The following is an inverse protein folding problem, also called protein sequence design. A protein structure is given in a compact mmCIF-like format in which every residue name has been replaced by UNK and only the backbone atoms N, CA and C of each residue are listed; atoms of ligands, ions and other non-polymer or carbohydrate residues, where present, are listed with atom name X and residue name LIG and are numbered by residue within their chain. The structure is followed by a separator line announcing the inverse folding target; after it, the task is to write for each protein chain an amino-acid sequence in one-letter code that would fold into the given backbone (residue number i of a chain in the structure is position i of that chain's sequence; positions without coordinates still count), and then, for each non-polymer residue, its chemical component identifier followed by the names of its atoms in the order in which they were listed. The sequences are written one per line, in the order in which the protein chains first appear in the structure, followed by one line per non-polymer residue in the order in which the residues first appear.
data_IF_815658857314
#
_entry.id   IF_815658857314
#
_cell.length_a   1.000
_cell.length_b   1.000
_cell.length_c   1.000
_cell.angle_alpha   90.00
_cell.angle_beta   90.00
_cell.angle_gamma   90.00
#
_symmetry.space_group_name_H-M   'P 1'
#
loop_
_entity.id
_entity.type
_entity.pdbx_description
1 polymer ?
#
# COMPACT_ATOMS: atom_id res chain seq x y z
N UNK A 1 4.43 19.70 -13.33
CA UNK A 1 2.99 19.30 -12.54
C UNK A 1 3.40 20.39 -11.62
N UNK A 2 1.56 21.29 -11.67
CA UNK A 2 1.73 22.28 -10.56
C UNK A 2 1.82 21.95 -9.63
N UNK A 3 2.20 22.47 -8.55
CA UNK A 3 1.87 22.05 -6.87
C UNK A 3 0.88 21.68 -6.41
N UNK A 4 0.83 20.57 -5.75
CA UNK A 4 -0.47 20.26 -5.06
C UNK A 4 -0.77 21.35 -4.40
N UNK A 5 -2.37 21.80 -4.37
CA UNK A 5 -1.93 23.25 -3.62
C UNK A 5 -2.95 22.73 -2.15
N UNK A 6 -2.64 22.68 -1.30
CA UNK A 6 -2.68 22.01 0.09
C UNK A 6 -4.08 23.08 1.11
N UNK A 7 -4.63 23.64 0.03
CA UNK A 7 -5.58 24.59 0.54
C UNK A 7 -5.83 24.38 2.14
N UNK A 8 -5.99 25.55 2.80
CA UNK A 8 -6.02 25.72 4.28
C UNK A 8 -7.29 25.28 5.04
N UNK A 9 -6.06 24.00 5.37
CA UNK A 9 -7.21 23.11 6.63
C UNK A 9 -6.97 23.29 7.92
N UNK A 10 -8.26 23.73 8.31
CA UNK A 10 -8.74 24.21 9.64
C UNK A 10 -7.95 23.75 10.82
N UNK A 11 -7.28 23.75 11.73
CA UNK A 11 -6.59 22.73 12.43
C UNK A 11 -7.78 21.59 13.14
N UNK A 12 -7.51 20.18 12.85
CA UNK A 12 -8.03 19.39 13.13
C UNK A 12 -8.25 19.15 14.66
N UNK A 13 -9.43 18.97 15.37
CA UNK A 13 -9.46 18.02 16.72
C UNK A 13 -8.32 17.23 16.59
N UNK A 14 -7.67 16.99 17.30
CA UNK A 14 -6.70 15.84 17.01
C UNK A 14 -7.59 14.35 17.86
N UNK A 15 -7.59 13.67 16.83
CA UNK A 15 -8.45 12.49 16.68
C UNK A 15 -7.95 11.52 17.80
N UNK A 16 -8.12 10.88 18.80
CA UNK A 16 -8.14 10.42 20.24
C UNK A 16 -8.64 8.88 19.36
N UNK A 17 -7.36 7.89 19.17
CA UNK A 17 -7.86 6.60 18.96
C UNK A 17 -8.82 5.52 19.57
N UNK A 18 -9.18 5.80 20.98
CA UNK A 18 -9.65 4.91 21.31
C UNK A 18 -11.40 6.11 21.08
N UNK A 19 -11.19 6.95 20.79
CA UNK A 19 -12.64 7.51 20.36
C UNK A 19 -13.02 7.22 18.98
N UNK A 20 -11.95 6.89 18.46
CA UNK A 20 -12.00 6.87 16.90
C UNK A 20 -12.50 5.16 16.77
N UNK A 21 -12.31 4.15 17.66
CA UNK A 21 -13.11 2.93 17.76
C UNK A 21 -14.09 3.04 18.36
N UNK A 22 -14.28 3.36 19.44
CA UNK A 22 -15.63 3.64 19.65
C UNK A 22 -16.81 3.43 19.05
N UNK A 23 -16.43 4.98 18.23
CA UNK A 23 -17.18 5.25 16.63
C UNK A 23 -17.45 4.16 15.74
N UNK A 24 -16.06 3.59 15.82
CA UNK A 24 -16.49 2.25 14.68
C UNK A 24 -16.86 1.02 14.84
N UNK A 25 -17.00 0.95 16.39
CA UNK A 25 -17.81 -0.01 16.57
C UNK A 25 -19.23 0.33 16.43
N UNK A 26 -19.84 1.03 16.82
CA UNK A 26 -21.45 1.41 16.35
C UNK A 26 -21.50 1.20 15.04
N UNK A 27 -20.53 1.29 13.74
CA UNK A 27 -21.04 0.98 12.78
C UNK A 27 -20.05 0.17 11.75
N UNK A 28 -19.53 -0.92 12.52
CA UNK A 28 -18.44 -2.18 12.67
C UNK A 28 -18.83 -2.62 11.32
N UNK A 29 -19.90 -2.87 11.03
CA UNK A 29 -20.48 -3.42 9.80
C UNK A 29 -20.60 -2.89 8.65
N UNK A 30 -20.29 -1.52 8.92
CA UNK A 30 -20.26 -0.88 7.68
C UNK A 30 -18.95 -0.21 7.24
N UNK A 31 -18.10 -0.67 8.17
CA UNK A 31 -16.48 -0.12 7.66
C UNK A 31 -15.76 -0.90 7.42
N UNK A 32 -14.63 -0.26 6.77
CA UNK A 32 -13.35 -1.23 6.11
C UNK A 32 -12.11 -0.75 6.66
N UNK A 33 -11.34 -1.65 7.04
CA UNK A 33 -10.04 -1.37 7.47
C UNK A 33 -9.03 -1.78 6.32
N UNK A 34 -7.97 -1.18 5.82
CA UNK A 34 -7.19 -1.14 4.83
C UNK A 34 -5.88 -1.30 5.63
N UNK A 35 -5.02 -1.87 5.03
CA UNK A 35 -3.41 -1.58 5.30
C UNK A 35 -2.65 -1.79 4.14
N UNK A 36 -1.52 -1.43 4.50
CA UNK A 36 -0.11 -0.98 3.14
C UNK A 36 0.77 -2.64 3.89
N UNK A 37 1.64 -3.19 2.94
CA UNK A 37 2.34 -4.42 3.57
C UNK A 37 3.78 -3.89 4.33
N UNK A 38 4.87 -3.33 2.97
CA UNK A 38 5.70 -3.64 3.46
C UNK A 38 6.27 -1.74 4.29
N UNK A 39 6.57 -2.04 5.20
CA UNK A 39 6.91 -0.77 6.51
C UNK A 39 5.28 -0.51 6.82
N UNK A 40 4.74 -1.32 6.90
CA UNK A 40 3.22 -1.52 7.80
C UNK A 40 2.74 -2.73 8.59
N UNK A 41 2.25 -3.50 7.94
CA UNK A 41 2.40 -4.97 8.92
C UNK A 41 3.36 -5.80 8.36
N UNK A 42 4.59 -5.38 8.11
CA UNK A 42 6.09 -6.28 7.80
C UNK A 42 6.78 -5.00 7.90
N UNK A 43 7.65 -5.15 8.30
CA UNK A 43 9.20 -4.34 8.96
C UNK A 43 9.91 -4.42 7.29
N UNK A 44 10.43 -3.27 6.87
CA UNK A 44 11.35 -3.22 5.58
C UNK A 44 12.72 -4.12 5.87
N UNK A 45 13.00 -4.81 4.80
CA UNK A 45 13.95 -5.80 4.68
C UNK A 45 15.20 -5.12 3.60
N UNK A 46 16.50 -5.65 3.96
CA UNK A 46 17.05 -5.40 2.35
C UNK A 46 16.85 -6.51 1.23
N UNK A 47 16.46 -7.26 1.48
CA UNK A 47 15.69 -8.52 0.93
C UNK A 47 14.55 -8.70 0.66
N UNK A 48 13.67 -8.17 -0.86
CA UNK A 48 12.55 -8.07 -0.35
C UNK A 48 11.81 -9.49 -0.50
N UNK A 49 12.45 -10.59 -0.58
CA UNK A 49 11.95 -11.85 -0.59
C UNK A 49 11.82 -12.39 0.95
N UNK A 50 12.59 -11.51 2.30
CA UNK A 50 12.96 -12.28 3.50
C UNK A 50 11.38 -11.74 3.87
N UNK A 51 11.29 -10.37 3.46
CA UNK A 51 9.89 -9.75 4.32
C UNK A 51 9.18 -10.85 4.67
N UNK A 52 8.55 -10.74 6.27
CA UNK A 52 7.59 -11.64 6.74
C UNK A 52 6.92 -10.26 7.83
N UNK A 53 5.07 -10.67 7.59
CA UNK A 53 4.44 -9.37 8.08
C UNK A 53 4.74 -10.03 10.22
N UNK A 54 4.49 -8.99 10.95
CA UNK A 54 4.70 -8.88 12.36
C UNK A 54 3.15 -9.80 12.39
N UNK A 55 3.63 -11.00 13.50
CA UNK A 55 2.33 -11.96 13.47
C UNK A 55 1.11 -11.73 14.45
N UNK A 56 1.57 -11.00 15.49
CA UNK A 56 0.29 -10.20 16.52
C UNK A 56 -0.57 -9.07 15.59
N UNK A 57 -0.17 -8.69 14.41
CA UNK A 57 -0.73 -7.92 13.42
C UNK A 57 -1.56 -8.93 12.69
N UNK A 58 -0.80 -10.15 11.95
CA UNK A 58 -1.75 -11.04 11.20
C UNK A 58 -3.00 -11.37 12.23
N UNK A 59 -2.67 -12.02 13.79
CA UNK A 59 -3.49 -12.67 14.43
C UNK A 59 -4.55 -11.19 14.68
N UNK A 60 -4.27 -10.05 15.04
CA UNK A 60 -5.46 -9.41 14.94
C UNK A 60 -6.32 -8.97 14.36
N UNK A 61 -5.77 -8.74 12.93
CA UNK A 61 -6.36 -8.83 11.08
C UNK A 61 -7.12 -9.90 11.05
N UNK A 62 -6.70 -11.55 11.61
CA UNK A 62 -7.88 -12.52 11.40
C UNK A 62 -8.95 -12.42 12.49
N UNK A 63 -8.65 -11.67 13.80
CA UNK A 63 -9.50 -11.76 14.69
C UNK A 63 -10.87 -10.33 14.29
N UNK A 64 -10.01 -9.16 13.75
CA UNK A 64 -11.55 -8.04 12.82
C UNK A 64 -12.36 -8.45 11.93
N UNK A 65 -11.49 -9.39 11.04
CA UNK A 65 -11.78 -9.20 9.67
C UNK A 65 -13.86 -10.05 9.67
N UNK A 66 -13.91 -10.94 10.74
CA UNK A 66 -15.36 -11.19 11.05
C UNK A 66 -16.11 -10.46 11.58
N UNK A 67 -15.79 -8.76 12.20
CA UNK A 67 -16.41 -8.07 12.86
C UNK A 67 -16.45 -6.77 12.10
N UNK A 68 -15.83 -6.98 11.34
CA UNK A 68 -15.91 -5.05 10.40
C UNK A 68 -16.61 -5.63 8.69
N UNK A 69 -17.41 -4.72 8.57
CA UNK A 69 -17.28 -5.05 6.72
C UNK A 69 -16.48 -5.77 5.76
N UNK A 70 -15.02 -5.29 5.95
CA UNK A 70 -14.27 -5.67 4.79
C UNK A 70 -12.97 -5.33 5.84
N UNK A 71 -11.93 -6.10 5.50
CA UNK A 71 -10.41 -5.82 5.79
C UNK A 71 -9.70 -6.25 4.56
N UNK A 72 -9.08 -5.41 3.99
CA UNK A 72 -7.95 -5.27 2.61
C UNK A 72 -6.38 -4.88 3.20
N UNK A 73 -5.88 -5.49 2.24
CA UNK A 73 -4.06 -5.23 2.11
C UNK A 73 -3.93 -4.74 0.68
N UNK A 74 -3.71 -3.78 0.57
CA UNK A 74 -3.19 -2.89 -0.77
C UNK A 74 -1.67 -2.58 -0.58
N UNK A 75 -1.02 -2.65 -1.53
CA UNK A 75 0.47 -3.17 -1.79
C UNK A 75 0.92 -2.96 -3.05
N UNK A 76 2.29 -2.29 -3.31
CA UNK A 76 2.86 -2.88 -4.51
C UNK A 76 3.79 -4.36 -4.99
N UNK A 77 3.31 -5.26 -4.09
CA UNK A 77 3.50 -6.66 -3.76
C UNK A 77 2.41 -7.57 -4.80
N UNK A 78 2.80 -8.05 -5.82
CA UNK A 78 1.90 -8.96 -6.30
C UNK A 78 0.92 -9.55 -5.43
N UNK A 79 -0.69 -10.00 -6.00
CA UNK A 79 -1.44 -10.82 -5.42
C UNK A 79 -1.06 -12.01 -4.42
N UNK A 80 -0.01 -12.58 -5.57
CA UNK A 80 0.60 -14.36 -5.25
C UNK A 80 1.56 -13.84 -4.00
N UNK A 81 2.61 -12.72 -4.11
CA UNK A 81 3.14 -12.57 -2.80
C UNK A 81 2.28 -12.88 -1.68
N UNK A 82 1.71 -11.41 -2.03
CA UNK A 82 0.98 -11.32 -0.66
C UNK A 82 -0.24 -12.33 0.28
N UNK A 83 -0.84 -12.79 -0.73
CA UNK A 83 -1.15 -14.61 -0.47
C UNK A 83 -0.49 -15.64 0.31
N UNK A 84 1.11 -15.80 -0.17
CA UNK A 84 1.71 -16.78 0.37
C UNK A 84 2.54 -15.56 1.76
N UNK A 85 2.19 -14.61 1.98
CA UNK A 85 2.79 -13.81 3.25
C UNK A 85 1.61 -14.04 4.18
N UNK A 86 0.63 -13.79 3.50
CA UNK A 86 -0.58 -13.98 5.00
C UNK A 86 -0.83 -15.22 5.26
N UNK A 87 -0.41 -16.29 4.95
CA UNK A 87 -0.62 -17.70 5.32
C UNK A 87 -1.71 -18.00 5.37
N UNK A 88 -2.92 -17.81 4.38
CA UNK A 88 -4.02 -17.94 4.24
C UNK A 88 -5.26 -17.35 5.12
N UNK A 89 -5.10 -16.13 5.22
CA UNK A 89 -6.04 -15.04 5.94
C UNK A 89 -7.06 -15.49 5.34
N UNK A 90 -8.31 -15.90 5.92
CA UNK A 90 -9.36 -15.89 5.38
C UNK A 90 -10.28 -14.58 5.19
N UNK A 91 -11.15 -13.94 4.56
CA UNK A 91 -11.82 -13.00 4.50
C UNK A 91 -11.18 -11.76 4.58
N UNK A 92 -10.10 -11.47 3.93
CA UNK A 92 -9.21 -10.48 3.73
C UNK A 92 -8.87 -10.25 1.91
N UNK A 93 -9.35 -8.92 1.65
CA UNK A 93 -9.08 -8.54 0.14
C UNK A 93 -7.62 -8.23 0.39
N UNK A 94 -6.97 -8.58 -1.06
CA UNK A 94 -6.14 -8.55 -1.59
C UNK A 94 -5.91 -7.62 -2.73
N UNK A 95 -5.73 -6.20 -2.74
CA UNK A 95 -5.03 -5.03 -4.18
C UNK A 95 -3.47 -5.31 -4.19
N UNK A 96 -2.90 -5.70 -5.43
CA UNK A 96 -1.69 -6.33 -5.44
C UNK A 96 -1.24 -5.10 -6.73
N UNK A 97 -0.46 -5.01 -6.40
CA UNK A 97 0.80 -3.96 -7.70
C UNK A 97 -0.49 -2.56 -8.10
N UNK A 98 -0.32 -2.05 -6.90
CA UNK A 98 -1.19 -0.59 -6.25
C UNK A 98 -2.37 -0.79 -7.08
N UNK A 99 -3.16 -2.08 -7.51
CA UNK A 99 -4.77 -2.64 -8.08
C UNK A 99 -4.67 -2.77 -8.97
N UNK A 100 -3.24 -3.23 -9.93
CA UNK A 100 -3.32 -3.70 -11.28
C UNK A 100 -3.99 -5.21 -10.90
N UNK A 101 -3.87 -5.85 -9.51
CA UNK A 101 -4.11 -7.34 -9.34
C UNK A 101 -4.96 -7.21 -8.44
N UNK A 102 -5.98 -8.30 -8.36
CA UNK A 102 -6.96 -8.18 -7.04
C UNK A 102 -7.38 -9.46 -6.62
N UNK A 103 -7.89 -10.29 -5.14
CA UNK A 103 -8.83 -11.16 -4.81
C UNK A 103 -9.27 -10.67 -3.95
N UNK A 104 -10.71 -11.29 -4.10
CA UNK A 104 -11.46 -11.02 -2.86
C UNK A 104 -11.73 -12.19 -2.30
N UNK A 105 -11.76 -11.91 -0.93
CA UNK A 105 -11.62 -12.99 0.20
C UNK A 105 -11.14 -14.62 -0.27
N UNK A 106 -9.76 -14.65 -0.55
CA UNK A 106 -9.09 -15.94 -1.52
C UNK A 106 -9.76 -16.53 -2.37
N UNK A 107 -10.18 -15.82 -3.40
CA UNK A 107 -10.77 -15.72 -4.60
C UNK A 107 -9.21 -16.32 -5.68
N UNK A 108 -9.92 -16.00 -6.76
CA UNK A 108 -9.04 -15.77 -7.82
C UNK A 108 -8.16 -14.60 -7.99
N UNK A 109 -7.36 -14.77 -8.36
CA UNK A 109 -6.84 -13.21 -9.05
C UNK A 109 -7.07 -12.52 -10.09
N UNK A 110 -7.78 -11.19 -10.19
CA UNK A 110 -8.10 -10.65 -11.11
C UNK A 110 -6.89 -9.26 -11.72
N UNK A 111 -6.81 -9.27 -12.92
CA UNK A 111 -6.11 -8.18 -13.60
C UNK A 111 -7.19 -7.57 -13.94
N UNK A 112 -6.21 -5.99 -13.87
CA UNK A 112 -6.88 -5.05 -14.57
C UNK A 112 -6.74 -5.36 -16.40
N UNK A 113 -7.46 -5.63 -16.73
CA UNK A 113 -7.81 -5.70 -18.04
C UNK A 113 -6.49 -4.86 -19.12
N UNK A 114 -6.77 -3.74 -18.73
CA UNK A 114 -5.80 -2.54 -19.68
C UNK A 114 -4.51 -2.73 -19.24
N UNK A 115 -4.25 -3.52 -18.18
CA UNK A 115 -2.55 -4.35 -17.94
C UNK A 115 -2.49 -5.29 -17.96
N UNK A 116 -3.17 -6.46 -19.00
CA UNK A 116 -3.31 -7.56 -19.69
C UNK A 116 -1.55 -7.34 -20.98
N UNK A 117 -2.07 -6.73 -21.95
CA UNK A 117 -1.53 -6.53 -23.13
C UNK A 117 -0.09 -6.59 -22.63
N UNK A 118 0.18 -5.73 -21.28
CA UNK A 118 1.51 -5.50 -21.30
C UNK A 118 2.68 -6.33 -20.74
N UNK A 119 2.08 -7.49 -20.45
CA UNK A 119 2.31 -8.97 -19.83
C UNK A 119 3.97 -9.16 -20.06
N UNK A 120 3.71 -9.27 -21.31
CA UNK A 120 5.17 -10.03 -22.51
C UNK A 120 6.11 -8.58 -22.52
N UNK A 121 5.46 -7.37 -22.53
CA UNK A 121 6.39 -6.39 -22.41
C UNK A 121 7.43 -6.28 -21.34
N UNK A 122 6.78 -6.52 -19.77
CA UNK A 122 7.73 -6.69 -18.86
C UNK A 122 7.83 -7.48 -18.76
N UNK A 123 8.16 -9.18 -19.21
CA UNK A 123 8.72 -9.98 -19.23
C UNK A 123 10.80 -10.32 -19.86
N UNK A 124 10.17 -9.37 -21.48
CA UNK A 124 11.05 -8.94 -22.34
C UNK A 124 11.76 -7.92 -21.69
N UNK A 125 11.26 -6.91 -21.18
CA UNK A 125 11.41 -5.62 -20.05
C UNK A 125 12.99 -6.23 -18.95
N UNK A 126 12.63 -7.43 -18.11
CA UNK A 126 12.94 -7.75 -17.20
C UNK A 126 14.44 -8.49 -17.92
N UNK A 127 14.34 -9.38 -18.23
CA UNK A 127 15.19 -10.14 -19.04
C UNK A 127 16.34 -9.51 -19.70
N UNK A 128 15.92 -7.95 -20.63
CA UNK A 128 16.89 -6.96 -20.75
C UNK A 128 17.83 -6.60 -19.83
N UNK A 129 16.79 -5.88 -19.18
CA UNK A 129 17.55 -5.70 -17.35
C UNK A 129 18.49 -6.90 -17.07
N UNK A 130 18.57 -7.57 -16.89
CA UNK A 130 19.47 -8.55 -15.72
C UNK A 130 20.48 -8.85 -17.17
N UNK A 131 20.06 -8.44 -18.75
CA UNK A 131 21.86 -8.66 -19.09
C UNK A 131 22.26 -7.24 -19.48
N UNK A 132 21.68 -6.28 -19.29
CA UNK A 132 22.15 -4.99 -19.64
C UNK A 132 22.86 -4.46 -18.29
N UNK A 133 22.28 -4.54 -16.79
CA UNK A 133 22.50 -3.69 -15.83
C UNK A 133 23.39 -4.18 -15.35
N UNK A 134 24.66 -3.68 -14.81
CA UNK A 134 25.80 -3.97 -14.23
C UNK A 134 25.91 -5.09 -13.04
N UNK A 135 26.20 -5.99 -13.04
CA UNK A 135 26.63 -7.02 -11.64
C UNK A 135 26.41 -5.79 -10.14
N UNK A 136 25.19 -6.79 -8.95
CA UNK A 136 25.02 -5.50 -7.90
C UNK A 136 23.70 -5.07 -8.11
N UNK A 137 22.83 -5.26 -9.72
CA UNK A 137 21.20 -4.41 -9.69
C UNK A 137 20.70 -5.77 -9.30
N UNK A 138 19.57 -5.55 -8.41
CA UNK A 138 18.52 -6.83 -8.46
C UNK A 138 17.34 -6.39 -9.40
N UNK A 139 16.96 -7.14 -10.10
CA UNK A 139 15.86 -6.62 -11.09
C UNK A 139 14.88 -7.73 -10.99
N UNK A 140 13.88 -7.49 -9.77
CA UNK A 140 12.55 -7.97 -9.90
C UNK A 140 11.27 -8.46 -10.38
N UNK A 141 11.24 -9.14 -11.13
CA UNK A 141 9.99 -9.53 -12.28
C UNK A 141 8.63 -9.43 -11.25
N UNK A 142 7.72 -8.74 -11.18
CA UNK A 142 6.16 -8.62 -11.00
C UNK A 142 5.10 -9.12 -11.77
N UNK A 143 5.61 -9.64 -12.72
CA UNK A 143 4.71 -10.43 -14.09
C UNK A 143 4.10 -8.13 -14.66
N UNK A 144 3.67 -7.73 -13.85
CA UNK A 144 2.99 -6.63 -14.46
C UNK A 144 3.79 -4.60 -14.27
N UNK A 145 5.15 -5.08 -13.64
CA UNK A 145 6.30 -4.48 -13.27
C UNK A 145 7.46 -5.07 -13.26
N UNK A 146 8.33 -4.25 -13.66
CA UNK A 146 9.39 -4.65 -13.05
C UNK A 146 10.27 -3.44 -12.07
N UNK A 147 10.92 -3.74 -11.01
CA UNK A 147 12.08 -3.33 -10.21
C UNK A 147 13.00 -3.41 -10.15
N UNK A 148 14.01 -2.60 -10.50
CA UNK A 148 15.69 -2.17 -10.48
C UNK A 148 15.65 -1.77 -9.08
N UNK A 149 16.53 -2.75 -8.13
CA UNK A 149 17.04 -2.09 -6.94
C UNK A 149 18.67 -2.30 -7.07
N UNK A 150 18.92 -1.37 -6.46
CA UNK A 150 20.57 -1.17 -6.42
C UNK A 150 20.57 -0.60 -4.58
N UNK A 151 20.35 -1.42 -3.53
CA UNK A 151 20.11 -0.93 -1.84
C UNK A 151 21.42 -1.46 -1.66
N UNK A 152 21.96 -2.57 -1.95
CA UNK A 152 23.55 -3.34 -1.68
C UNK A 152 24.36 -3.22 -2.54
N UNK A 153 24.40 -1.93 -3.73
CA UNK A 153 25.20 -1.66 -4.78
C UNK A 153 24.66 -0.22 -5.27
N UNK A 154 24.94 0.96 -4.08
CA UNK A 154 24.59 2.27 -4.17
C UNK A 154 24.99 3.26 -5.54
N UNK A 155 26.18 2.86 -5.56
CA UNK A 155 26.88 3.57 -6.38
C UNK A 155 26.78 3.36 -7.69
N UNK A 156 25.51 2.17 -8.37
CA UNK A 156 25.29 2.22 -9.35
C UNK A 156 23.57 3.11 -9.66
N UNK A 157 23.31 3.69 -8.58
CA UNK A 157 21.77 4.18 -8.44
C UNK A 157 21.78 5.21 -10.02
N UNK A 158 22.81 5.85 -9.86
CA UNK A 158 22.89 6.68 -11.41
C UNK A 158 22.68 6.20 -12.77
N UNK A 159 23.72 4.77 -12.66
CA UNK A 159 23.41 4.28 -13.84
C UNK A 159 21.68 3.24 -14.44
N UNK A 160 21.17 2.43 -12.75
CA UNK A 160 20.62 1.96 -13.15
C UNK A 160 18.86 3.04 -13.49
N UNK A 161 19.31 4.00 -12.69
CA UNK A 161 17.93 5.13 -13.17
C UNK A 161 18.19 5.47 -14.21
N UNK A 162 18.95 5.80 -14.69
CA UNK A 162 19.33 6.44 -16.59
C UNK A 162 19.23 5.49 -17.43
N UNK A 163 19.51 4.00 -17.19
CA UNK A 163 18.78 2.82 -17.95
C UNK A 163 17.41 3.21 -18.02
N UNK A 164 16.64 2.54 -16.53
CA UNK A 164 15.86 2.57 -16.61
C UNK A 164 14.27 3.74 -17.22
N UNK A 165 14.93 5.11 -16.78
CA UNK A 165 14.23 5.95 -17.54
C UNK A 165 14.18 6.01 -19.36
N UNK A 166 15.59 5.49 -19.69
CA UNK A 166 15.62 5.24 -21.27
C UNK A 166 14.70 4.21 -22.06
N UNK A 167 14.72 2.89 -21.08
CA UNK A 167 13.41 2.15 -21.42
C UNK A 167 12.18 2.70 -21.39
N UNK A 168 11.68 3.37 -20.11
CA UNK A 168 10.28 3.76 -19.68
C UNK A 168 10.01 4.46 -20.93
N UNK A 169 10.98 5.57 -21.62
CA UNK A 169 10.81 6.34 -22.69
C UNK A 169 10.37 5.60 -23.77
N UNK A 170 11.39 4.74 -23.96
CA UNK A 170 11.34 3.98 -25.00
C UNK A 170 10.28 2.87 -25.69
N UNK A 171 9.68 2.58 -24.40
CA UNK A 171 8.37 1.77 -24.16
C UNK A 171 7.03 2.50 -23.61
N UNK A 172 6.63 3.56 -23.71
CA UNK A 172 5.77 4.47 -23.12
C UNK A 172 5.72 3.87 -22.19
N UNK A 173 6.31 3.55 -21.07
CA UNK A 173 5.91 2.78 -19.09
C UNK A 173 6.31 4.10 -18.44
N UNK A 174 5.42 4.44 -17.35
CA UNK A 174 5.35 4.69 -16.16
C UNK A 174 6.81 4.53 -15.57
N UNK A 175 7.72 5.67 -14.81
CA UNK A 175 8.86 5.21 -13.99
C UNK A 175 8.38 5.75 -12.79
N UNK A 176 8.59 4.71 -11.58
CA UNK A 176 8.54 5.59 -10.20
C UNK A 176 9.53 5.31 -9.39
N UNK A 177 9.86 6.28 -8.67
CA UNK A 177 11.23 6.23 -8.15
C UNK A 177 11.08 5.76 -6.21
N UNK A 178 11.97 5.05 -6.30
CA UNK A 178 11.63 4.87 -4.57
C UNK A 178 13.18 4.83 -4.03
N UNK A 179 13.04 4.41 -2.88
CA UNK A 179 13.88 4.43 -2.03
C UNK A 179 15.04 3.37 -2.38
N UNK A 180 16.75 3.81 -3.18
CA UNK A 180 17.33 2.82 -3.84
C UNK A 180 16.75 1.55 -4.77
N UNK A 181 15.39 2.15 -5.69
CA UNK A 181 14.73 1.44 -6.19
C UNK A 181 14.36 2.36 -7.66
N UNK A 182 13.73 1.25 -8.78
CA UNK A 182 13.12 2.48 -9.95
C UNK A 182 12.65 1.26 -9.88
N UNK A 183 10.54 0.93 -10.34
CA UNK A 183 10.19 0.74 -10.69
C UNK A 183 9.18 1.07 -11.84
N UNK A 184 9.34 -0.32 -12.63
CA UNK A 184 8.78 0.40 -14.07
C UNK A 184 7.60 -0.52 -14.37
N UNK A 185 6.74 0.29 -14.89
CA UNK A 185 4.82 -0.34 -14.50
C UNK A 185 4.65 0.89 -16.00
N UNK A 186 3.50 -0.33 -16.79
CA UNK A 186 2.59 -0.17 -17.96
C UNK A 186 1.76 1.26 -17.67
N UNK A 187 1.17 1.72 -18.48
CA UNK A 187 0.94 3.30 -18.02
C UNK A 187 -0.76 3.04 -18.08
N UNK A 188 -1.19 2.32 -17.15
CA UNK A 188 -2.25 2.48 -16.61
C UNK A 188 -2.78 3.23 -15.39
N UNK A 189 -3.40 3.61 -15.51
CA UNK A 189 -3.76 4.40 -14.67
C UNK A 189 -4.16 3.94 -12.77
N UNK A 190 -3.41 3.27 -12.19
CA UNK A 190 -4.17 2.81 -11.40
C UNK A 190 -2.84 2.91 -9.92
N UNK A 191 -3.32 3.91 -8.48
CA UNK A 191 -2.85 3.89 -7.66
C UNK A 191 -3.89 3.72 -6.23
N UNK A 192 -2.95 3.43 -5.12
CA UNK A 192 -3.58 3.08 -3.54
C UNK A 192 -4.76 4.30 -3.49
N UNK A 193 -4.74 5.50 -3.85
CA UNK A 193 -5.88 6.59 -3.75
C UNK A 193 -7.21 5.94 -4.57
N UNK A 194 -7.00 5.77 -5.85
CA UNK A 194 -7.96 5.33 -7.04
C UNK A 194 -8.78 3.75 -6.36
N UNK A 195 -8.05 3.11 -5.23
CA UNK A 195 -8.32 1.76 -5.14
C UNK A 195 -9.05 1.78 -3.75
N UNK A 196 -9.01 2.85 -2.80
CA UNK A 196 -9.43 3.09 -2.17
C UNK A 196 -10.72 3.71 -2.34
N UNK A 197 -10.68 4.72 -3.34
CA UNK A 197 -12.19 5.51 -3.60
C UNK A 197 -13.18 4.99 -3.92
N UNK A 198 -12.63 3.46 -4.76
CA UNK A 198 -13.83 2.56 -5.23
C UNK A 198 -14.10 1.73 -4.39
N UNK A 199 -13.17 1.10 -3.43
CA UNK A 199 -13.94 0.04 -2.62
C UNK A 199 -14.16 0.40 -0.94
N UNK A 200 -14.30 1.83 -1.10
CA UNK A 200 -15.32 2.62 0.25
C UNK A 200 -16.34 3.32 -0.38
N UNK A 201 -16.93 2.77 -1.51
CA UNK A 201 -18.36 3.04 -2.09
C UNK A 201 -19.23 2.17 -1.00
N UNK A 202 -20.50 3.17 -0.77
CA UNK A 202 -21.22 2.55 0.28
C UNK A 202 -20.71 2.30 1.80
N UNK A 203 -19.56 2.50 2.21
CA UNK A 203 -19.15 2.12 3.43
C UNK A 203 -19.26 3.33 4.02
N UNK A 204 -19.40 3.06 5.56
CA UNK A 204 -20.04 4.56 7.01
C UNK A 204 -18.56 4.34 7.49
N UNK A 205 -17.73 4.11 7.39
CA UNK A 205 -16.44 4.03 7.98
C UNK A 205 -15.27 3.49 7.60
N UNK A 206 -14.10 4.19 7.37
CA UNK A 206 -12.80 3.33 6.58
C UNK A 206 -11.28 3.94 7.70
N UNK A 207 -10.89 2.90 7.96
CA UNK A 207 -9.07 3.02 8.16
C UNK A 207 -8.30 2.88 7.28
N UNK A 208 -7.05 3.64 7.39
CA UNK A 208 -6.23 3.09 6.14
C UNK A 208 -5.02 3.25 6.89
N UNK A 209 -4.24 2.39 7.15
CA UNK A 209 -2.87 2.18 8.04
C UNK A 209 -1.61 2.01 6.58
N UNK A 210 -0.69 3.25 6.79
CA UNK A 210 0.61 3.22 5.33
C UNK A 210 1.58 3.59 6.29
N UNK A 211 3.01 3.88 5.37
CA UNK A 211 4.00 4.09 6.28
C UNK A 211 4.82 4.78 4.79
N UNK A 212 4.03 5.04 3.47
CA UNK A 212 5.11 5.58 2.36
C UNK A 212 4.08 6.67 1.74
N UNK A 213 5.11 7.30 1.25
CA UNK A 213 4.60 8.47 0.08
C UNK A 213 3.15 7.92 -0.88
N UNK A 214 3.16 6.57 -1.40
CA UNK A 214 2.02 6.39 -1.91
C UNK A 214 0.69 6.08 -1.39
N UNK A 215 0.89 5.71 0.35
CA UNK A 215 -0.61 5.38 0.68
C UNK A 215 -1.13 7.51 1.26
N UNK A 216 0.13 8.21 1.13
CA UNK A 216 -0.49 9.78 1.10
C UNK A 216 -2.18 10.30 0.21
N UNK A 217 -2.14 9.12 -1.08
CA UNK A 217 -2.83 9.01 -1.98
C UNK A 217 -4.05 8.82 -1.37
N UNK A 218 -4.11 7.53 -1.15
CA UNK A 218 -4.93 6.54 -0.08
C UNK A 218 -5.95 7.53 1.19
N UNK A 219 -4.76 8.52 1.85
CA UNK A 219 -5.37 9.12 2.78
C UNK A 219 -6.24 10.44 2.56
N UNK A 220 -5.81 10.86 1.68
CA UNK A 220 -6.76 11.89 0.48
C UNK A 220 -7.71 11.35 -0.25
N UNK A 221 -7.73 10.21 -0.48
CA UNK A 221 -9.10 9.48 -0.83
C UNK A 221 -10.23 9.55 0.08
N UNK A 222 -9.63 8.96 1.43
CA UNK A 222 -10.74 8.79 2.76
C UNK A 222 -11.30 10.07 3.29
N UNK A 223 -10.08 11.71 2.98
CA UNK A 223 -10.36 12.61 3.47
C UNK A 223 -11.57 13.56 2.40
N UNK A 224 -11.11 13.23 0.81
CA UNK A 224 -11.90 13.40 0.14
C UNK A 224 -13.58 12.81 0.48
N UNK A 225 -13.45 11.70 0.45
CA UNK A 225 -14.98 11.13 1.19
C UNK A 225 -15.38 11.40 2.52
N UNK A 226 -14.87 11.87 3.46
CA UNK A 226 -15.70 12.75 4.85
C UNK A 226 -15.59 13.73 4.59
N UNK A 227 -14.97 14.62 3.27
CA UNK A 227 -15.20 15.77 3.12
C UNK A 227 -16.91 15.94 2.57
N UNK A 228 -17.20 15.01 1.67
CA UNK A 228 -18.29 14.83 1.12
C UNK A 228 -19.91 14.42 1.65
N UNK A 229 -19.07 13.57 2.78
CA UNK A 229 -19.96 13.00 3.71
C UNK A 229 -19.63 13.24 5.06
N UNK A 230 -20.16 14.38 5.84
CA UNK A 230 -20.18 14.46 6.80
C UNK A 230 -19.99 12.93 8.07
N UNK A 231 -21.04 12.08 8.07
CA UNK A 231 -21.25 10.73 8.66
C UNK A 231 -20.08 9.98 8.23
N UNK A 232 -19.45 9.94 7.36
CA UNK A 232 -18.68 8.91 7.22
C UNK A 232 -16.96 9.01 8.14
N UNK A 233 -16.94 8.27 8.79
CA UNK A 233 -15.42 8.07 9.56
C UNK A 233 -14.29 7.51 8.84
N UNK A 234 -13.06 8.84 8.70
CA UNK A 234 -12.61 8.87 7.67
C UNK A 234 -11.11 8.69 8.87
N UNK A 235 -10.64 7.58 8.99
CA UNK A 235 -8.98 8.12 9.74
C UNK A 235 -7.73 7.27 9.37
N UNK A 236 -6.78 8.12 9.11
CA UNK A 236 -5.86 8.08 8.20
C UNK A 236 -4.76 7.85 9.05
N UNK A 237 -3.97 6.65 9.43
CA UNK A 237 -2.98 6.18 9.89
C UNK A 237 -1.19 5.86 9.62
N UNK A 238 -0.28 7.00 10.04
CA UNK A 238 1.17 6.24 9.80
C UNK A 238 1.61 5.34 10.66
N UNK A 239 2.31 4.58 10.13
CA UNK A 239 3.20 3.93 10.87
C UNK A 239 4.79 4.15 10.86
N UNK A 240 5.29 4.23 11.71
CA UNK A 240 6.44 5.39 11.48
C UNK A 240 7.61 4.17 10.75
N UNK A 241 8.36 4.71 9.69
CA UNK A 241 9.32 4.05 8.85
C UNK A 241 10.60 5.17 8.81
N UNK A 242 11.42 4.70 9.32
CA UNK A 242 12.71 5.40 9.27
C UNK A 242 13.10 6.08 7.89
N UNK A 243 13.01 4.57 7.12
CA UNK A 243 13.31 5.33 6.15
C UNK A 243 12.57 6.26 5.12
N UNK A 244 11.33 6.46 5.54
CA UNK A 244 10.15 7.79 5.21
C UNK A 244 10.40 8.68 5.94
N UNK A 245 10.95 9.84 5.26
CA UNK A 245 10.17 11.66 6.31
C UNK A 245 9.20 11.48 7.20
N UNK A 246 8.87 12.85 7.88
CA UNK A 246 7.10 13.22 8.09
C UNK A 246 6.45 13.60 7.81
N UNK A 247 6.57 13.32 6.27
CA UNK A 247 5.45 13.63 5.17
C UNK A 247 4.48 12.60 5.53
N UNK A 248 4.44 11.53 5.39
CA UNK A 248 3.21 10.81 5.90
C UNK A 248 2.44 10.63 6.88
N UNK A 249 3.65 11.07 8.02
CA UNK A 249 2.99 11.05 9.74
C UNK A 249 2.62 12.62 9.67
N UNK A 250 2.77 13.45 8.72
CA UNK A 250 1.89 14.91 8.85
C UNK A 250 0.72 14.91 7.97
N UNK A 251 0.36 13.89 7.21
CA UNK A 251 -0.23 13.50 6.47
C UNK A 251 -1.73 13.02 7.21
N UNK A 252 -1.41 12.11 8.14
CA UNK A 252 -2.51 11.20 8.98
C UNK A 252 -2.82 11.81 10.27
N UNK A 253 -3.87 11.53 10.92
CA UNK A 253 -4.51 11.94 12.25
C UNK A 253 -4.14 11.28 13.10
N UNK A 254 -3.12 9.72 13.55
CA UNK A 254 -2.25 8.84 14.37
C UNK A 254 -1.27 8.36 14.02
N UNK A 255 -0.62 7.98 14.36
CA UNK A 255 1.23 7.82 14.21
C UNK A 255 1.19 6.24 15.06
N UNK A 256 1.94 5.30 14.57
CA UNK A 256 1.70 4.43 15.32
C UNK A 256 3.78 3.94 14.89
N UNK A 257 4.16 3.89 15.73
CA UNK A 257 5.97 3.44 16.29
C UNK A 257 6.51 2.75 14.97
N UNK A 258 6.28 1.57 14.86
CA UNK A 258 6.53 0.68 13.98
C UNK A 258 5.71 -0.96 13.85
N UNK A 259 5.58 -1.00 12.82
CA UNK A 259 4.85 -2.97 12.38
C UNK A 259 4.85 -3.30 13.51
N UNK A 260 5.55 -4.25 14.58
CA UNK A 260 5.05 -4.72 15.78
C UNK A 260 4.49 -3.80 16.65
N UNK A 261 4.30 -2.61 16.65
CA UNK A 261 3.44 -1.74 17.56
C UNK A 261 2.14 -1.48 17.17
N UNK A 262 1.92 -1.79 15.73
CA UNK A 262 0.56 -2.15 14.76
C UNK A 262 -0.43 -3.08 15.21
N UNK A 263 0.32 -4.39 15.93
CA UNK A 263 -0.38 -5.48 16.37
C UNK A 263 -0.94 -5.21 17.66
N UNK A 264 -0.23 -4.46 18.31
CA UNK A 264 -0.53 -4.32 20.16
C UNK A 264 -1.74 -2.82 19.90
N UNK A 265 -1.74 -2.04 18.80
CA UNK A 265 -2.74 -1.42 18.51
C UNK A 265 -3.77 -1.74 18.13
N UNK A 266 -4.02 -2.62 17.03
CA UNK A 266 -5.20 -3.41 16.69
C UNK A 266 -5.86 -4.57 17.13
N UNK A 267 -5.20 -5.14 18.72
CA UNK A 267 -5.36 -6.07 19.40
C UNK A 267 -5.94 -4.98 20.38
N UNK A 268 -5.63 -3.79 20.99
CA UNK A 268 -6.69 -2.69 21.51
C UNK A 268 -7.77 -2.44 21.17
N UNK A 269 -7.59 -2.16 19.67
CA UNK A 269 -9.41 -2.03 18.78
C UNK A 269 -10.13 -3.13 19.48
N UNK A 270 -10.36 -3.84 18.71
CA UNK A 270 -10.61 -5.38 19.38
C UNK A 270 -10.91 -5.12 20.87
N UNK A 271 -10.93 -4.54 21.64
CA UNK A 271 -11.60 -4.33 23.02
C UNK A 271 -12.86 -3.60 23.35
N UNK A 272 -13.02 -2.71 21.70
CA UNK A 272 -14.06 -1.39 21.25
C UNK A 272 -15.26 -2.35 20.99
N UNK A 273 -14.51 -3.11 19.72
CA UNK A 273 -15.44 -4.04 18.54
C UNK A 273 -16.60 -4.93 19.20
N UNK A 274 -17.68 -5.29 18.97
CA UNK A 274 -18.87 -6.09 19.48
C UNK A 274 -18.43 -7.41 19.65
#
# INVERSE_FOLDING_TARGET
VPPLNLGNQQPRTPLNADQAWRITASRAAGTVLFFDFDGTLAPVDDDPTAVRPAPKALAAIEALAPVVQRVAIVSARPVEFLRDQLGGLVGVDLYGLYGLEHSHSGGETVTEPAALPWVPTMAELADLARAELPPGTLVEYKRLSVALHWRTAPQLGATVQQWGQAQADRLGLRSQAGRMVLELKPPVDRDKGMVIGEAIKGATGAWYFGDDVSDIKAFAALRARAAADPDFLGVCVAVANPETGQEVANAADLTIESPAALGDFLTRALTHLP
#
